data_IF_011721565355
#
_entry.id   IF_011721565355
#
_cell.length_a   1.000
_cell.length_b   1.000
_cell.length_c   1.000
_cell.angle_alpha   90.00
_cell.angle_beta   90.00
_cell.angle_gamma   90.00
#
_symmetry.space_group_name_H-M   'P 1'
#
loop_
_entity.id
_entity.type
_entity.pdbx_description
1 polymer ?
#
# COMPACT_ATOMS: atom_id res chain seq x y z
N UNK A 1 12.88 6.49 14.37
CA UNK A 1 12.18 5.46 13.53
C UNK A 1 12.14 6.31 12.25
N UNK A 2 12.63 5.15 11.34
CA UNK A 2 13.09 5.45 9.61
C UNK A 2 11.63 5.27 9.29
N UNK A 3 11.38 6.52 8.19
CA UNK A 3 10.22 6.56 7.41
C UNK A 3 9.68 4.98 6.97
N UNK A 4 10.79 4.41 6.15
CA UNK A 4 10.66 3.04 6.14
C UNK A 4 10.08 1.85 6.95
N UNK A 5 10.42 2.03 8.25
CA UNK A 5 9.80 1.12 9.35
C UNK A 5 8.11 1.50 9.59
N UNK A 6 7.79 2.98 9.19
CA UNK A 6 6.27 3.41 9.44
C UNK A 6 5.56 3.17 8.50
N UNK A 7 5.97 2.85 7.06
CA UNK A 7 5.53 2.70 5.97
C UNK A 7 4.34 1.69 5.62
N UNK A 8 4.65 0.50 6.32
CA UNK A 8 3.75 -0.78 6.88
C UNK A 8 2.44 -0.27 7.45
N UNK A 9 2.82 0.04 8.61
CA UNK A 9 1.49 0.60 9.50
C UNK A 9 1.09 1.57 9.14
N UNK A 10 1.28 2.77 7.82
CA UNK A 10 0.91 3.97 7.35
C UNK A 10 -0.49 3.12 5.95
N UNK A 11 0.12 2.37 5.58
CA UNK A 11 -0.37 1.65 4.38
C UNK A 11 -1.96 0.80 4.93
N UNK A 12 -1.33 0.13 6.17
CA UNK A 12 -2.63 -0.72 7.20
C UNK A 12 -3.76 0.34 7.59
N UNK A 13 -3.46 1.48 8.04
CA UNK A 13 -4.12 2.49 8.59
C UNK A 13 -5.00 3.23 7.32
N UNK A 14 -4.44 3.45 6.28
CA UNK A 14 -5.00 4.32 5.16
C UNK A 14 -6.14 3.04 4.39
N UNK A 15 -5.94 2.04 4.99
CA UNK A 15 -6.80 1.07 4.15
C UNK A 15 -7.63 0.70 5.47
N UNK A 16 -7.77 0.87 6.52
CA UNK A 16 -8.61 0.98 7.64
C UNK A 16 -9.60 2.05 7.32
N UNK A 17 -8.62 3.37 7.04
CA UNK A 17 -9.71 4.40 7.06
C UNK A 17 -10.35 4.46 5.77
N UNK A 18 -9.94 4.19 4.39
CA UNK A 18 -10.81 4.41 3.56
C UNK A 18 -11.43 2.98 2.85
N UNK A 19 -10.92 1.56 3.41
CA UNK A 19 -11.41 0.27 2.82
C UNK A 19 -12.17 0.23 3.20
N UNK A 20 -13.55 0.82 2.78
CA UNK A 20 -15.16 0.08 3.12
C UNK A 20 -15.04 -0.75 2.17
N UNK A 21 -16.58 -1.32 2.28
CA UNK A 21 -16.99 -2.29 1.15
C UNK A 21 -17.48 -1.58 -0.10
N UNK A 22 -16.67 -2.74 -1.30
CA UNK A 22 -16.86 -2.33 -2.61
C UNK A 22 -15.61 -1.45 -2.66
N UNK A 23 -14.58 -1.51 -1.85
CA UNK A 23 -13.59 -0.84 -1.68
C UNK A 23 -12.23 -1.52 -2.84
N UNK A 24 -12.20 -0.85 -4.46
CA UNK A 24 -11.29 -1.54 -5.33
C UNK A 24 -9.80 -1.69 -4.72
N UNK A 25 -9.08 -2.39 -4.49
CA UNK A 25 -7.50 -2.32 -4.28
C UNK A 25 -6.83 -1.60 -5.20
N UNK A 26 -6.20 -0.75 -6.31
CA UNK A 26 -5.77 -0.59 -7.20
C UNK A 26 -4.38 -0.51 -6.50
N UNK A 27 -3.47 -0.58 -7.60
CA UNK A 27 -2.05 -0.43 -7.85
C UNK A 27 -1.47 1.10 -7.66
N UNK A 28 -2.47 2.10 -7.92
CA UNK A 28 -2.09 3.47 -8.08
C UNK A 28 -2.21 3.72 -6.57
N UNK A 29 -3.37 3.10 -6.02
CA UNK A 29 -3.52 3.52 -4.43
C UNK A 29 -2.64 3.05 -3.18
N UNK A 30 -2.06 1.87 -4.01
CA UNK A 30 -0.71 1.19 -3.45
C UNK A 30 0.07 1.95 -3.40
N UNK A 31 0.81 2.06 -4.60
CA UNK A 31 1.76 3.33 -4.73
C UNK A 31 1.95 4.62 -4.05
N UNK A 32 0.35 5.31 -3.99
CA UNK A 32 0.66 6.82 -3.52
C UNK A 32 0.31 6.36 -2.26
N UNK A 33 0.32 5.32 -1.17
CA UNK A 33 0.05 5.79 -0.19
C UNK A 33 1.54 4.98 0.25
N UNK A 34 1.78 4.34 -0.06
CA UNK A 34 3.61 4.14 0.02
C UNK A 34 4.65 5.40 -0.12
N UNK A 35 4.23 6.02 -1.09
CA UNK A 35 4.60 7.86 -1.74
C UNK A 35 4.72 8.79 -0.59
N UNK A 36 5.41 8.34 0.88
CA UNK A 36 5.03 9.19 2.07
C UNK A 36 6.42 9.89 1.93
N UNK A 37 6.30 11.14 2.83
CA UNK A 37 7.45 12.42 2.98
C UNK A 37 9.00 11.17 3.35
N UNK A 38 10.10 11.69 1.76
CA UNK A 38 11.23 11.00 2.12
C UNK A 38 11.24 9.43 1.53
N UNK A 39 10.50 9.28 0.50
CA UNK A 39 10.46 8.03 -0.42
C UNK A 39 10.10 8.27 -1.85
N UNK A 40 11.51 8.38 -2.86
CA UNK A 40 11.74 8.84 -3.85
C UNK A 40 11.43 7.48 -5.21
N UNK A 41 10.85 6.88 -4.69
CA UNK A 41 10.53 5.32 -5.48
C UNK A 41 9.99 4.62 -5.11
N UNK A 42 8.55 4.30 -5.26
CA UNK A 42 8.04 2.83 -5.00
C UNK A 42 8.08 1.78 -6.12
N UNK A 43 8.28 0.41 -5.97
CA UNK A 43 8.25 -0.28 -6.94
C UNK A 43 7.04 -1.50 -6.58
N UNK A 44 6.29 -1.95 -7.51
CA UNK A 44 5.51 -2.84 -6.87
C UNK A 44 5.30 -3.74 -7.72
N UNK A 45 5.84 -5.13 -6.51
CA UNK A 45 6.08 -6.62 -7.37
C UNK A 45 4.69 -7.13 -7.50
N UNK A 46 4.08 -7.29 -6.55
CA UNK A 46 2.38 -7.82 -6.32
C UNK A 46 1.58 -6.77 -5.35
N UNK A 47 0.19 -6.79 -6.02
CA UNK A 47 -0.27 -7.19 -6.56
C UNK A 47 -0.28 -7.09 -8.79
N UNK A 48 0.02 -8.00 -9.12
CA UNK A 48 0.23 -7.53 -10.19
C UNK A 48 -0.63 -6.96 -11.10
N UNK A 49 -2.02 -6.98 -10.89
CA UNK A 49 -3.02 -6.51 -11.47
C UNK A 49 -3.88 -5.78 -10.31
N UNK A 50 -4.87 -4.90 -10.45
CA UNK A 50 -6.02 -3.98 -9.38
C UNK A 50 -6.71 -5.51 -8.59
N UNK A 51 -7.09 -5.45 -7.80
CA UNK A 51 -7.70 -6.22 -7.17
C UNK A 51 -9.52 -5.28 -6.95
N UNK A 52 -10.60 -5.87 -8.27
CA UNK A 52 -11.59 -5.38 -7.44
C UNK A 52 -12.67 -5.96 -6.80
N UNK A 53 -13.13 -5.53 -5.86
CA UNK A 53 -14.15 -5.89 -4.93
C UNK A 53 -15.74 -5.67 -5.50
N UNK A 54 -16.71 -6.68 -5.10
CA UNK A 54 -17.87 -6.64 -5.60
C UNK A 54 -18.80 -5.50 -4.21
N UNK A 55 -19.75 -5.01 -4.14
CA UNK A 55 -20.60 -4.05 -3.42
C UNK A 55 -20.46 -4.73 -1.96
N UNK A 56 -20.70 -6.32 -1.71
CA UNK A 56 -21.01 -6.37 -0.35
C UNK A 56 -19.79 -7.56 0.10
N UNK A 57 -18.28 -7.02 -0.34
CA UNK A 57 -17.02 -7.29 0.06
C UNK A 57 -16.31 -6.75 0.50
N UNK A 58 -14.80 -7.03 0.95
CA UNK A 58 -13.89 -5.84 1.15
C UNK A 58 -12.71 -6.53 0.94
N UNK A 59 -11.97 -5.89 0.77
CA UNK A 59 -10.25 -5.94 0.76
C UNK A 59 -9.94 -6.30 2.17
N UNK A 60 -8.56 -7.36 2.49
CA UNK A 60 -7.65 -6.80 3.56
C UNK A 60 -6.35 -7.04 3.05
N UNK A 61 -5.36 -6.53 3.64
CA UNK A 61 -4.10 -6.75 3.22
C UNK A 61 -3.60 -7.66 4.25
N UNK A 62 -3.39 -8.73 3.63
CA UNK A 62 -2.44 -10.10 4.59
C UNK A 62 -0.81 -9.79 4.64
N UNK A 63 -0.35 -10.70 4.26
CA UNK A 63 1.11 -10.27 4.47
C UNK A 63 1.98 -9.00 3.78
N UNK A 64 2.26 -8.29 4.27
CA UNK A 64 2.65 -7.18 3.54
C UNK A 64 4.24 -7.14 3.81
N UNK A 65 5.10 -7.52 2.82
CA UNK A 65 6.80 -7.20 2.98
C UNK A 65 7.47 -6.43 1.90
N UNK A 66 7.76 -5.39 2.83
CA UNK A 66 8.43 -4.17 2.14
C UNK A 66 9.95 -4.59 1.95
N UNK A 67 10.62 -3.81 0.62
CA UNK A 67 11.76 -4.30 0.85
C UNK A 67 12.80 -2.60 0.70
N UNK A 68 13.58 -2.25 1.56
CA UNK A 68 14.66 -1.20 1.17
C UNK A 68 15.65 -1.55 0.28
N UNK A 69 15.62 -0.73 -0.79
CA UNK A 69 16.43 -1.16 -2.05
C UNK A 69 17.75 -0.20 -1.98
N UNK A 70 17.91 0.42 -1.26
CA UNK A 70 18.91 1.98 -0.97
C UNK A 70 18.44 3.16 -0.92
N UNK A 71 19.46 3.85 -0.96
CA UNK A 71 19.12 4.96 -1.07
C UNK A 71 19.60 5.97 -1.81
N UNK A 72 19.30 6.55 -3.40
CA UNK A 72 20.07 7.41 -3.85
C UNK A 72 20.52 8.63 -3.28
N UNK A 73 22.07 8.73 -3.33
CA UNK A 73 22.82 9.57 -2.37
C UNK A 73 23.28 10.72 -3.29
#
# INVERSE_FOLDING_TARGET
MTVFESLEALLRQSLADEGGLGFNLTRSWLVSKLQAPGVQKVSLTAPVTDTTVDDGAAVKLGTVTLTFKGRDR
#
